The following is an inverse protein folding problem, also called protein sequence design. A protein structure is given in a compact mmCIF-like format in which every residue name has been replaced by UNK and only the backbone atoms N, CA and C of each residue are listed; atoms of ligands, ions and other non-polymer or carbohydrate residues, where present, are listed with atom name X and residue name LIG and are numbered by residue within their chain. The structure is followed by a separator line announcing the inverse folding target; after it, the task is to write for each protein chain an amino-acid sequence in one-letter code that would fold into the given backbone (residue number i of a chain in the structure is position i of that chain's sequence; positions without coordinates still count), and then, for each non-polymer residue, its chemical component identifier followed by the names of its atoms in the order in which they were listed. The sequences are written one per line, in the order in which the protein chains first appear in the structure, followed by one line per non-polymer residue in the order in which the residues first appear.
data_IF_259451489038
#
_entry.id   IF_259451489038
#
_cell.length_a   1.000
_cell.length_b   1.000
_cell.length_c   1.000
_cell.angle_alpha   90.00
_cell.angle_beta   90.00
_cell.angle_gamma   90.00
#
_symmetry.space_group_name_H-M   'P 1'
#
loop_
_entity.id
_entity.type
_entity.pdbx_description
1 polymer ?
#
# COMPACT_ATOMS: atom_id res chain seq x y z
N UNK A 1 10.80 12.79 -0.11
CA UNK A 1 9.87 13.07 0.08
C UNK A 1 9.06 11.71 1.71
N UNK A 2 8.65 10.86 1.97
CA UNK A 2 8.53 9.86 2.85
C UNK A 2 9.65 9.55 3.80
N UNK A 3 10.83 9.78 3.36
CA UNK A 3 11.94 9.57 4.32
C UNK A 3 11.91 10.90 5.09
N UNK A 4 11.88 11.86 4.59
CA UNK A 4 11.94 13.74 5.52
C UNK A 4 10.71 13.72 6.28
N UNK A 5 9.52 13.05 6.11
CA UNK A 5 8.68 12.93 6.93
C UNK A 5 8.38 11.96 7.63
N UNK A 6 9.68 11.07 8.12
CA UNK A 6 10.26 10.36 8.89
C UNK A 6 8.80 9.14 9.13
N UNK A 7 8.39 8.72 7.69
CA UNK A 7 7.55 7.46 7.28
C UNK A 7 8.40 6.23 6.96
N UNK A 8 7.80 5.34 8.32
CA UNK A 8 8.84 3.95 8.09
C UNK A 8 8.44 3.57 6.56
N UNK A 9 6.74 2.94 7.07
CA UNK A 9 6.55 2.44 5.52
C UNK A 9 5.41 3.29 4.98
N UNK A 10 5.37 3.02 3.76
CA UNK A 10 4.35 3.33 2.40
C UNK A 10 3.70 1.77 2.05
N UNK A 11 2.46 2.28 1.87
CA UNK A 11 1.50 1.41 1.37
C UNK A 11 0.90 2.54 0.23
N UNK A 12 0.87 1.40 -1.54
CA UNK A 12 0.28 1.98 -2.24
C UNK A 12 -0.79 0.73 -2.81
N UNK A 13 -2.28 1.05 -3.25
CA UNK A 13 -3.14 0.45 -4.17
C UNK A 13 -3.11 0.64 -4.99
N UNK A 14 -3.08 -0.37 -6.36
CA UNK A 14 -2.30 0.19 -7.56
C UNK A 14 -3.12 -1.43 -8.33
N UNK A 15 -4.00 -0.99 -9.70
CA UNK A 15 -3.64 -1.95 -10.53
C UNK A 15 -3.05 -3.02 -11.43
N UNK A 16 -1.47 -2.17 -10.93
CA UNK A 16 -0.11 -2.55 -11.95
C UNK A 16 0.89 -2.77 -11.27
N UNK A 17 1.29 -4.11 -10.18
CA UNK A 17 2.17 -3.80 -9.47
C UNK A 17 3.32 -4.27 -9.89
N UNK A 18 3.22 -4.75 -11.10
CA UNK A 18 4.52 -5.05 -11.75
C UNK A 18 5.47 -3.60 -12.09
N UNK A 19 5.11 -2.41 -12.37
CA UNK A 19 5.92 -1.10 -12.05
C UNK A 19 6.32 -0.94 -10.70
N UNK A 20 5.28 -1.28 -9.77
CA UNK A 20 5.77 -0.75 -8.18
C UNK A 20 6.77 -1.92 -7.87
N UNK A 21 6.86 -3.18 -8.11
CA UNK A 21 7.65 -4.12 -8.00
C UNK A 21 9.14 -3.78 -7.88
N UNK A 22 9.19 -3.50 -9.47
CA UNK A 22 10.31 -2.72 -10.52
C UNK A 22 11.28 -1.57 -9.42
N UNK A 23 10.22 -0.83 -8.77
CA UNK A 23 10.78 0.53 -7.91
C UNK A 23 10.82 -0.10 -6.18
N UNK A 24 10.98 -1.70 -5.89
CA UNK A 24 11.13 -2.14 -4.77
C UNK A 24 10.19 -2.33 -3.90
N UNK A 25 8.85 -1.92 -4.13
CA UNK A 25 7.81 -2.40 -3.05
C UNK A 25 7.29 -3.83 -3.40
N UNK A 26 6.88 -4.23 -2.10
CA UNK A 26 6.05 -6.17 -2.47
C UNK A 26 5.01 -5.99 -2.21
N UNK A 27 4.25 -6.89 -2.79
CA UNK A 27 2.45 -7.05 -2.94
C UNK A 27 2.83 -7.71 -1.45
N UNK A 28 1.56 -7.09 -0.57
CA UNK A 28 0.81 -7.08 0.46
C UNK A 28 -0.37 -7.63 0.50
N UNK A 29 -1.04 -7.91 1.47
CA UNK A 29 -2.60 -8.49 1.76
C UNK A 29 -3.28 -6.88 1.93
N UNK A 30 -4.09 -6.54 1.36
CA UNK A 30 -4.88 -5.52 1.61
C UNK A 30 -5.28 -5.95 2.87
N UNK A 31 -4.95 -6.59 3.91
CA UNK A 31 -5.59 -7.13 5.61
C UNK A 31 -4.32 -6.69 6.52
N UNK A 32 -3.04 -6.31 5.79
CA UNK A 32 -1.83 -5.24 6.61
C UNK A 32 -2.17 -4.23 6.48
N UNK A 33 -3.15 -3.53 5.63
CA UNK A 33 -3.44 -1.94 5.82
C UNK A 33 -4.26 -1.68 7.29
N UNK A 34 -3.65 -0.63 7.52
CA UNK A 34 -4.16 -0.10 8.52
C UNK A 34 -6.13 0.00 8.54
N UNK A 35 -6.12 -0.23 9.99
CA UNK A 35 -8.01 -0.09 9.47
C UNK A 35 -8.73 1.34 8.96
N UNK A 36 -7.86 2.33 8.68
CA UNK A 36 -8.09 3.36 8.23
C UNK A 36 -8.27 3.19 7.34
N UNK A 37 -7.71 2.53 6.66
CA UNK A 37 -7.99 2.28 4.85
C UNK A 37 -8.94 1.66 4.32
N UNK A 38 -9.55 0.51 5.54
CA UNK A 38 -10.33 -0.37 5.45
C UNK A 38 -11.64 0.50 5.02
N UNK A 39 -12.06 1.31 6.05
CA UNK A 39 -13.02 2.04 6.09
C UNK A 39 -13.50 2.70 4.80
N UNK A 40 -12.56 3.06 3.99
CA UNK A 40 -12.88 3.66 2.65
C UNK A 40 -13.28 2.59 1.51
N UNK A 41 -12.47 1.22 1.57
CA UNK A 41 -12.49 0.12 0.75
C UNK A 41 -13.98 -0.49 0.98
N UNK A 42 -14.52 -0.49 2.15
CA UNK A 42 -15.18 -0.75 2.82
C UNK A 42 -17.46 -0.32 2.04
N UNK A 43 -16.49 0.89 1.55
CA UNK A 43 -17.25 2.07 1.29
C UNK A 43 -17.64 1.90 -0.12
N UNK A 44 -16.53 0.80 -0.93
CA UNK A 44 -16.21 0.99 -2.59
C UNK A 44 -17.72 -0.05 -3.26
N UNK A 45 -18.10 0.43 -4.29
CA UNK A 45 -19.09 -0.21 -4.92
C UNK A 45 -18.02 -1.69 -5.86
N UNK A 46 -16.60 -1.29 -5.48
CA UNK A 46 -16.45 -2.68 -6.90
C UNK A 46 -15.74 -3.47 -5.52
N UNK A 47 -15.94 -3.15 -3.78
CA UNK A 47 -15.40 -4.07 -2.77
C UNK A 47 -16.68 -5.74 -3.06
N UNK A 48 -16.04 -6.53 -3.10
CA UNK A 48 -14.75 -7.06 -2.84
C UNK A 48 -14.08 -7.22 -4.45
N UNK A 49 -14.58 -7.28 -5.46
CA UNK A 49 -14.10 -7.12 -7.25
C UNK A 49 -13.20 -6.33 -7.02
N UNK A 50 -12.74 -5.82 -6.19
CA UNK A 50 -11.25 -4.49 -6.56
C UNK A 50 -10.18 -5.17 -7.43
N UNK A 51 -9.76 -5.01 -8.40
CA UNK A 51 -8.45 -5.58 -9.35
C UNK A 51 -7.30 -4.83 -8.45
N UNK A 52 -7.62 -3.68 -7.76
CA UNK A 52 -6.54 -3.05 -6.90
C UNK A 52 -6.13 -3.99 -5.95
N UNK A 53 -4.07 -4.20 -6.52
CA UNK A 53 -3.72 -4.92 -5.14
C UNK A 53 -2.89 -3.76 -4.17
N UNK A 54 -2.42 -4.51 -2.97
CA UNK A 54 -2.23 -3.34 -2.29
C UNK A 54 -0.32 -4.13 -2.35
N UNK A 55 1.02 -2.66 -2.63
CA UNK A 55 1.55 -3.11 -1.92
C UNK A 55 2.66 -2.03 -1.30
N UNK A 56 3.08 -3.06 -0.24
CA UNK A 56 4.07 -2.16 0.99
C UNK A 56 5.61 -1.31 0.31
N UNK A 57 6.40 -0.96 1.12
CA UNK A 57 7.70 -0.13 0.74
C UNK A 57 8.00 0.02 2.02
N UNK A 58 8.75 -0.71 2.63
CA UNK A 58 9.67 -0.71 3.97
C UNK A 58 10.51 0.41 3.33
N UNK A 59 10.63 1.68 4.35
CA UNK A 59 11.83 2.81 4.18
C UNK A 59 12.89 2.23 5.76
N UNK A 60 13.58 1.67 5.17
CA UNK A 60 14.72 2.08 6.60
C UNK A 60 14.94 3.06 7.03
N UNK A 61 14.29 3.43 7.92
CA UNK A 61 14.61 4.89 8.73
C UNK A 61 15.85 4.78 10.08
N UNK A 62 16.58 4.91 9.11
CA UNK A 62 17.72 4.41 9.91
C UNK A 62 18.14 5.66 10.73
N UNK A 63 18.52 5.45 11.87
CA UNK A 63 18.97 6.25 13.10
C UNK A 63 19.78 6.84 13.15
#
# INVERSE_FOLDING_TARGET
EARELGISTVFCLSNKPAFFEKCGFSLTDKAELPHKVWSECYRCPKFPDCDEVALVYRLEVGA
#
